data_IF_146000600543
#
_entry.id   IF_146000600543
#
_cell.length_a   1.000
_cell.length_b   1.000
_cell.length_c   1.000
_cell.angle_alpha   90.00
_cell.angle_beta   90.00
_cell.angle_gamma   90.00
#
_symmetry.space_group_name_H-M   'P 1'
#
loop_
_entity.id
_entity.type
_entity.pdbx_description
1 polymer ?
#
# COMPACT_ATOMS: atom_id res chain seq x y z
N UNK A 1 4.22 18.37 16.61
CA UNK A 1 5.28 16.90 17.02
C UNK A 1 4.04 15.85 15.98
N UNK A 2 4.82 15.47 14.84
CA UNK A 2 4.14 15.01 14.15
C UNK A 2 4.08 13.15 14.77
N UNK A 3 3.19 12.36 14.71
CA UNK A 3 2.97 11.01 15.05
C UNK A 3 3.08 9.82 14.07
N UNK A 4 4.07 8.98 14.28
CA UNK A 4 3.82 7.97 13.36
C UNK A 4 3.07 7.09 13.38
N UNK A 5 2.12 6.74 12.34
CA UNK A 5 1.22 5.69 11.94
C UNK A 5 1.43 4.77 11.10
N UNK A 6 0.87 3.65 11.41
CA UNK A 6 0.55 2.42 10.54
C UNK A 6 -0.94 2.29 10.25
N UNK A 7 -0.97 1.88 8.91
CA UNK A 7 -2.16 0.85 8.50
C UNK A 7 -1.82 -0.25 7.95
N UNK A 8 -2.90 -0.91 8.13
CA UNK A 8 -2.72 -2.30 7.47
C UNK A 8 -3.81 -2.47 6.39
N UNK A 9 -3.09 -2.78 4.63
CA UNK A 9 -3.66 -2.88 3.68
C UNK A 9 -4.15 -4.35 3.20
N UNK A 10 -5.70 -4.36 2.75
CA UNK A 10 -5.89 -5.59 2.73
C UNK A 10 -5.00 -5.90 1.13
N UNK A 11 -4.72 -7.26 1.47
CA UNK A 11 -4.33 -8.02 0.08
C UNK A 11 -5.12 -8.91 -0.43
N UNK A 12 -5.91 -9.19 -1.63
CA UNK A 12 -6.39 -10.10 -2.08
C UNK A 12 -5.54 -11.44 -2.18
N UNK A 13 -6.18 -12.41 -1.60
CA UNK A 13 -5.98 -13.57 -1.58
C UNK A 13 -5.87 -14.42 -3.59
N UNK A 14 -7.09 -13.49 -4.42
CA UNK A 14 -6.93 -13.81 -5.73
C UNK A 14 -6.26 -12.49 -6.62
N UNK A 15 -6.47 -12.92 -7.91
CA UNK A 15 -6.15 -11.45 -8.60
C UNK A 15 -7.28 -10.57 -8.12
N UNK A 16 -7.29 -9.49 -8.35
CA UNK A 16 -8.00 -8.54 -7.85
C UNK A 16 -7.83 -7.49 -6.93
N UNK A 17 -8.59 -6.19 -6.34
CA UNK A 17 -8.27 -5.21 -6.07
C UNK A 17 -8.64 -5.52 -3.95
N UNK A 18 -7.74 -5.13 -3.49
CA UNK A 18 -8.26 -4.81 -2.29
C UNK A 18 -9.17 -3.26 -1.93
N UNK A 19 -9.14 -3.15 -0.89
CA UNK A 19 -9.87 -2.39 0.10
C UNK A 19 -8.92 -0.67 -0.11
N UNK A 20 -9.76 0.01 -0.66
CA UNK A 20 -8.85 1.43 -0.70
C UNK A 20 -8.74 1.60 0.84
N UNK A 21 -7.59 2.63 1.40
CA UNK A 21 -7.71 3.12 2.74
C UNK A 21 -7.04 4.41 2.57
N UNK A 22 -7.58 5.44 3.52
CA UNK A 22 -7.64 6.71 3.19
C UNK A 22 -6.25 7.23 3.83
N UNK A 23 -5.10 7.30 3.40
CA UNK A 23 -3.76 8.02 4.15
C UNK A 23 -3.73 9.69 3.99
N UNK A 24 -5.03 10.89 3.59
CA UNK A 24 -4.06 11.85 3.33
C UNK A 24 -3.78 12.17 4.22
N UNK A 25 -3.81 12.01 5.45
CA UNK A 25 -3.24 12.68 6.49
C UNK A 25 -1.76 12.29 7.33
N UNK A 26 -1.79 11.21 6.05
CA UNK A 26 -0.05 10.61 6.41
C UNK A 26 1.06 11.33 5.28
N UNK A 27 2.20 11.74 5.91
CA UNK A 27 3.29 12.14 5.22
C UNK A 27 4.59 11.15 5.17
N UNK A 28 5.13 11.59 4.26
CA UNK A 28 6.23 10.49 4.08
C UNK A 28 5.88 9.11 4.20
N UNK A 29 5.15 9.00 3.54
CA UNK A 29 4.38 7.39 3.79
C UNK A 29 5.51 5.97 2.54
N UNK A 30 5.41 5.39 3.24
CA UNK A 30 6.76 3.70 3.51
C UNK A 30 5.33 2.72 3.01
N UNK A 31 5.11 1.83 2.07
CA UNK A 31 4.48 0.41 2.59
C UNK A 31 5.38 -0.70 2.24
N UNK A 32 5.36 -1.28 3.33
CA UNK A 32 6.06 -2.65 3.51
C UNK A 32 5.50 -3.87 3.08
N UNK A 33 5.93 -4.57 2.17
CA UNK A 33 5.06 -6.00 2.01
C UNK A 33 6.30 -7.28 2.57
N UNK A 34 5.77 -7.89 3.23
CA UNK A 34 6.46 -8.95 4.11
C UNK A 34 6.01 -10.50 4.02
N UNK A 35 6.57 -11.11 4.31
CA UNK A 35 6.09 -12.68 4.06
C UNK A 35 6.12 -13.27 2.88
N UNK A 36 6.58 -14.40 3.06
CA UNK A 36 7.20 -15.43 1.75
C UNK A 36 5.40 -15.32 0.76
N UNK A 37 5.87 -15.37 -0.30
CA UNK A 37 4.81 -15.01 -1.28
C UNK A 37 5.62 -15.58 -2.95
N UNK A 38 4.41 -16.49 -3.38
CA UNK A 38 4.52 -16.21 -4.88
C UNK A 38 4.02 -15.51 -5.63
N UNK A 39 4.00 -15.15 -6.41
CA UNK A 39 2.94 -14.04 -7.55
C UNK A 39 3.08 -12.58 -7.69
N UNK A 40 2.50 -11.73 -7.52
CA UNK A 40 2.83 -10.27 -8.06
C UNK A 40 1.88 -9.24 -7.16
N UNK A 41 2.36 -8.16 -6.80
CA UNK A 41 1.39 -7.54 -5.60
C UNK A 41 1.93 -5.81 -6.87
N UNK A 42 0.87 -5.00 -6.78
CA UNK A 42 1.14 -3.58 -7.16
C UNK A 42 0.50 -2.84 -6.26
N UNK A 43 1.23 -2.25 -5.42
CA UNK A 43 0.95 -0.52 -4.55
C UNK A 43 0.02 0.21 -6.11
N UNK A 44 -1.05 0.64 -5.37
CA UNK A 44 -1.91 2.04 -6.26
C UNK A 44 -2.19 2.38 -5.62
N UNK A 45 -2.38 3.91 -6.42
CA UNK A 45 -3.00 5.53 -5.15
C UNK A 45 -3.97 6.04 -5.97
N UNK A 46 -4.50 6.69 -5.64
CA UNK A 46 -5.30 8.09 -5.97
C UNK A 46 -5.63 9.10 -5.12
N UNK A 47 -5.73 9.99 -5.55
CA UNK A 47 -6.35 11.37 -5.01
C UNK A 47 -7.80 11.43 -4.86
N UNK A 48 -8.32 11.04 -5.58
CA UNK A 48 -10.19 10.82 -5.65
C UNK A 48 -10.57 9.57 -5.12
N UNK A 49 -10.09 8.46 -4.86
CA UNK A 49 -10.41 7.97 -4.57
C UNK A 49 -11.10 6.63 -5.53
N UNK A 50 -11.28 6.90 -6.81
CA UNK A 50 -11.91 6.64 -7.47
C UNK A 50 -11.00 6.34 -9.15
N UNK A 51 -10.26 6.87 -9.45
CA UNK A 51 -8.99 6.59 -10.55
C UNK A 51 -7.64 6.42 -10.41
N UNK A 52 -7.48 5.06 -9.98
CA UNK A 52 -5.99 4.80 -9.63
C UNK A 52 -4.93 4.50 -10.50
N UNK A 53 -3.99 4.78 -10.04
CA UNK A 53 -2.40 4.40 -10.93
C UNK A 53 -1.56 3.99 -9.76
N UNK A 54 -0.89 2.83 -10.97
CA UNK A 54 0.38 2.36 -9.99
C UNK A 54 1.71 2.92 -9.46
N UNK A 55 2.04 2.88 -7.96
CA UNK A 55 3.14 3.41 -7.91
C UNK A 55 4.16 2.48 -7.34
N UNK A 56 5.28 2.90 -8.23
CA UNK A 56 6.34 1.45 -8.47
C UNK A 56 6.08 0.50 -9.55
N UNK A 57 7.29 -0.73 -9.54
CA UNK A 57 6.95 -1.61 -10.08
C UNK A 57 6.75 -2.79 -9.39
N UNK A 58 5.78 -4.01 -10.14
CA UNK A 58 5.26 -5.00 -9.38
C UNK A 58 6.10 -5.36 -8.46
N UNK A 59 5.46 -5.89 -6.98
CA UNK A 59 6.56 -6.61 -5.97
C UNK A 59 6.34 -8.09 -6.55
N UNK A 60 7.30 -8.74 -6.27
CA UNK A 60 7.34 -10.62 -6.96
C UNK A 60 7.86 -11.04 -5.02
N UNK A 61 8.11 -10.09 -4.17
CA UNK A 61 8.46 -10.50 -2.98
C UNK A 61 8.49 -9.46 -2.14
N UNK A 62 9.41 -9.47 -0.99
CA UNK A 62 9.10 -8.61 0.05
C UNK A 62 9.50 -7.57 -0.39
N UNK A 63 9.68 -6.23 0.69
CA UNK A 63 10.10 -5.23 0.52
C UNK A 63 9.45 -3.86 0.43
N UNK A 64 9.96 -2.59 0.32
CA UNK A 64 9.40 -1.64 0.45
C UNK A 64 9.55 -0.69 -0.67
N UNK A 65 7.91 0.07 -0.90
CA UNK A 65 7.58 1.21 -1.79
C UNK A 65 7.30 2.49 -1.27
N UNK A 66 8.38 3.05 -1.84
CA UNK A 66 7.72 4.62 -1.41
C UNK A 66 6.98 5.45 -1.97
N UNK A 67 6.19 6.19 -1.49
CA UNK A 67 4.99 6.71 -1.70
C UNK A 67 5.40 8.10 -1.84
N UNK A 68 6.37 8.92 -2.67
CA UNK A 68 6.37 10.07 -2.40
C UNK A 68 5.33 11.53 -3.04
N UNK A 69 4.36 10.82 -3.02
CA UNK A 69 3.60 11.50 -4.08
C UNK A 69 2.02 12.24 -2.75
N UNK A 70 1.50 13.13 -2.90
CA UNK A 70 0.83 13.20 -2.05
C UNK A 70 -0.61 12.79 -2.35
N UNK A 71 -1.00 11.32 -2.26
CA UNK A 71 -2.34 10.57 -2.88
C UNK A 71 -3.15 10.73 -1.56
N UNK A 72 -4.03 10.51 -1.84
CA UNK A 72 -5.49 10.52 -0.60
C UNK A 72 -5.80 8.72 -0.17
N UNK A 73 -5.62 8.14 -1.18
CA UNK A 73 -5.76 6.72 -1.38
C UNK A 73 -4.86 5.71 -1.49
N UNK A 74 -4.60 4.37 -0.96
CA UNK A 74 -3.91 3.38 -1.13
C UNK A 74 -4.42 2.21 -1.14
N UNK A 75 -4.26 1.42 -1.99
CA UNK A 75 -4.47 0.05 -2.06
C UNK A 75 -3.79 -0.96 -3.19
N UNK A 76 -3.60 -2.59 -2.35
CA UNK A 76 -3.10 -3.56 -2.99
C UNK A 76 -3.51 -4.12 -4.35
N UNK A 77 -3.14 -4.23 -5.44
CA UNK A 77 -4.18 -5.02 -6.58
C UNK A 77 -3.30 -6.24 -6.76
N UNK A 78 -3.59 -7.27 -6.45
CA UNK A 78 -3.51 -8.58 -6.15
C UNK A 78 -3.28 -8.98 -8.14
N UNK A 79 -2.00 -9.04 -9.10
CA UNK A 79 -2.43 -9.39 -9.87
C UNK A 79 -1.95 -10.38 -10.66
N UNK A 80 -1.11 -11.74 -9.81
CA UNK A 80 -0.91 -13.07 -9.86
C UNK A 80 -0.46 -13.40 -8.17
N UNK A 81 -1.30 -14.39 -7.92
CA UNK A 81 -0.98 -15.22 -6.63
C UNK A 81 -1.16 -16.51 -6.24
N UNK A 82 0.11 -17.45 -6.18
CA UNK A 82 -0.16 -19.05 -6.37
C UNK A 82 0.31 -19.54 -4.88
N UNK A 83 1.00 -19.27 -3.88
CA UNK A 83 1.19 -19.14 -2.76
C UNK A 83 1.60 -18.45 -1.95
N UNK A 84 1.59 -18.58 -0.57
CA UNK A 84 2.10 -17.69 0.60
C UNK A 84 0.88 -16.78 1.21
N UNK A 85 0.86 -16.12 2.47
CA UNK A 85 0.47 -14.93 2.87
C UNK A 85 0.98 -13.72 3.00
N UNK A 86 0.87 -13.03 2.03
CA UNK A 86 2.35 -11.42 2.16
C UNK A 86 1.22 -10.48 2.93
N UNK A 87 1.69 -9.97 3.94
CA UNK A 87 0.94 -8.85 4.31
C UNK A 87 1.94 -7.04 3.97
N UNK A 88 0.77 -6.39 4.02
CA UNK A 88 0.90 -4.83 3.76
C UNK A 88 0.62 -4.29 4.30
N UNK A 89 1.51 -3.31 5.07
CA UNK A 89 1.36 -2.13 5.97
C UNK A 89 1.89 -0.82 5.29
N UNK A 90 0.77 0.26 5.77
CA UNK A 90 1.62 1.27 4.79
C UNK A 90 1.76 2.28 6.41
N UNK A 91 3.46 2.82 6.59
CA UNK A 91 3.49 4.04 7.49
C UNK A 91 3.24 5.00 6.84
N UNK A 92 3.47 6.28 7.85
CA UNK A 92 3.67 7.83 7.66
C UNK A 92 3.70 8.19 8.88
N UNK A 93 3.53 10.10 8.97
CA UNK A 93 3.47 10.94 10.04
C UNK A 93 2.19 11.78 9.80
N UNK A 94 1.33 11.06 11.01
CA UNK A 94 0.29 12.70 11.02
C UNK A 94 0.80 13.27 11.69
N UNK A 95 0.58 14.76 11.09
CA UNK A 95 1.33 16.01 11.25
C UNK A 95 -0.17 16.83 11.78
N UNK A 96 -1.28 15.86 11.74
CA UNK A 96 -2.81 16.73 12.84
C UNK A 96 -2.70 16.18 14.16
N UNK A 97 -1.98 15.06 14.44
CA UNK A 97 -1.86 14.97 15.87
C UNK A 97 -0.62 15.75 16.66
N UNK A 98 -0.38 17.29 16.03
CA UNK A 98 0.77 17.63 16.65
C UNK A 98 0.18 18.41 17.83
#
# INVERSE_FOLDING_TARGET
MARPERMVLEVPSAPGTGKAENVFRLRDKTVQISGPFAGSLQLEGSIDGEDFEPIGAPLTGPGFVLVPMAVAFLRIHTLERTSGLPKAVASGFDFRAM
#
